data_IF_900195844362
#
_entry.id   IF_900195844362
#
_cell.length_a   1.000
_cell.length_b   1.000
_cell.length_c   1.000
_cell.angle_alpha   90.00
_cell.angle_beta   90.00
_cell.angle_gamma   90.00
#
_symmetry.space_group_name_H-M   'P 1'
#
loop_
_entity.id
_entity.type
_entity.pdbx_description
1 polymer ?
#
# COMPACT_ATOMS: atom_id res chain seq x y z
N UNK A 1 -30.89 -3.75 4.61
CA UNK A 1 -30.11 -3.43 5.06
C UNK A 1 -29.37 -2.31 4.34
N UNK A 2 -28.91 -2.54 2.64
CA UNK A 2 -28.29 -1.42 2.10
C UNK A 2 -29.52 -0.20 1.79
N UNK A 3 -30.46 0.01 1.70
CA UNK A 3 -31.24 1.40 1.19
C UNK A 3 -31.22 1.67 2.38
N UNK A 4 -31.21 1.38 3.92
CA UNK A 4 -31.29 1.99 5.26
C UNK A 4 -30.25 2.61 5.42
N UNK A 5 -28.68 2.47 5.36
CA UNK A 5 -27.70 2.76 5.53
C UNK A 5 -27.44 3.72 4.43
N UNK A 6 -28.06 4.41 3.21
CA UNK A 6 -28.07 5.36 2.34
C UNK A 6 -29.04 6.38 2.63
N UNK A 7 -30.09 6.13 3.56
CA UNK A 7 -30.85 6.93 3.81
C UNK A 7 -30.79 7.63 4.87
N UNK A 8 -29.57 6.85 5.77
CA UNK A 8 -29.17 7.28 7.14
C UNK A 8 -27.73 8.45 7.10
N UNK A 9 -26.93 8.05 5.44
CA UNK A 9 -25.91 8.93 5.63
C UNK A 9 -26.02 10.02 4.83
N UNK A 10 -27.50 10.30 4.27
CA UNK A 10 -28.51 11.08 3.17
C UNK A 10 -28.77 11.93 4.81
N UNK A 11 -29.30 11.50 6.03
CA UNK A 11 -29.86 11.98 7.00
C UNK A 11 -28.52 13.26 7.93
N UNK A 12 -27.28 11.86 8.22
CA UNK A 12 -26.46 12.66 8.78
C UNK A 12 -25.86 13.80 7.59
N UNK A 13 -25.10 13.93 6.57
CA UNK A 13 -24.80 14.24 5.47
C UNK A 13 -26.19 16.05 5.96
N UNK A 14 -27.38 15.96 5.63
CA UNK A 14 -27.91 17.12 5.80
C UNK A 14 -27.95 18.00 7.19
N UNK A 15 -27.75 16.52 8.15
CA UNK A 15 -27.77 17.33 9.68
C UNK A 15 -26.59 18.07 9.59
N UNK A 16 -25.42 17.54 9.37
CA UNK A 16 -24.22 18.31 9.18
C UNK A 16 -23.89 19.70 8.09
N UNK A 17 -24.35 19.78 7.10
CA UNK A 17 -24.78 20.64 6.06
C UNK A 17 -25.44 21.33 6.76
N UNK A 18 -26.59 21.25 7.78
CA UNK A 18 -27.19 22.28 8.78
C UNK A 18 -26.14 22.87 9.38
N UNK A 19 -25.61 22.24 10.20
CA UNK A 19 -24.90 22.50 11.35
C UNK A 19 -23.69 23.29 10.48
N UNK A 20 -22.98 23.77 9.56
CA UNK A 20 -22.36 24.58 8.42
C UNK A 20 -23.20 25.53 8.16
N UNK A 21 -23.97 25.93 8.76
CA UNK A 21 -24.98 27.38 8.10
C UNK A 21 -25.95 27.14 6.75
N UNK A 22 -26.04 25.91 6.09
CA UNK A 22 -26.83 25.34 5.23
C UNK A 22 -28.53 25.52 5.33
N UNK A 23 -29.00 26.26 4.23
CA UNK A 23 -30.46 26.00 4.50
C UNK A 23 -31.22 25.05 4.44
N UNK A 24 -31.80 24.32 5.39
CA UNK A 24 -32.41 23.00 5.39
C UNK A 24 -32.94 22.86 3.60
N UNK A 25 -33.36 23.83 2.61
CA UNK A 25 -33.70 23.03 1.50
C UNK A 25 -32.20 23.00 0.41
N UNK A 26 -31.23 23.64 0.67
CA UNK A 26 -29.99 23.00 0.13
C UNK A 26 -29.11 22.41 1.07
N UNK A 27 -29.22 22.08 1.90
CA UNK A 27 -29.04 20.76 2.71
C UNK A 27 -29.46 19.11 2.50
N UNK A 28 -31.06 19.18 1.94
CA UNK A 28 -31.13 18.44 1.28
C UNK A 28 -31.23 18.14 0.12
N UNK A 29 -31.45 19.01 -0.71
CA UNK A 29 -30.91 18.61 -1.66
C UNK A 29 -29.44 18.44 -2.38
N UNK A 30 -28.29 18.85 -1.92
CA UNK A 30 -26.99 17.93 -1.42
C UNK A 30 -27.30 17.13 -1.30
N UNK A 31 -28.02 16.53 -0.11
CA UNK A 31 -28.15 15.37 0.48
C UNK A 31 -28.29 14.47 -0.68
N UNK A 32 -29.79 14.63 -1.10
CA UNK A 32 -30.62 14.13 -2.60
C UNK A 32 -29.57 13.65 -3.58
N UNK A 33 -28.47 14.74 -4.14
CA UNK A 33 -27.90 15.02 -5.23
C UNK A 33 -26.85 13.19 -4.81
N UNK A 34 -26.20 13.43 -3.74
CA UNK A 34 -25.05 12.78 -3.29
C UNK A 34 -25.45 11.41 -3.09
N UNK A 35 -26.68 11.26 -2.66
CA UNK A 35 -27.67 10.06 -2.80
C UNK A 35 -27.56 9.60 -4.31
N UNK A 36 -28.12 10.66 -4.94
CA UNK A 36 -28.17 9.74 -6.02
C UNK A 36 -26.99 9.80 -7.20
N UNK A 37 -25.77 10.87 -6.77
CA UNK A 37 -24.61 10.13 -7.00
C UNK A 37 -24.56 8.57 -6.33
N UNK A 38 -24.36 8.83 -5.49
CA UNK A 38 -24.14 7.24 -4.47
C UNK A 38 -24.40 6.02 -5.25
N UNK A 39 -25.95 6.64 -5.34
CA UNK A 39 -26.39 5.25 -5.81
C UNK A 39 -25.77 4.82 -7.45
N UNK A 40 -25.45 5.51 -8.22
CA UNK A 40 -24.52 5.25 -9.11
C UNK A 40 -23.03 4.72 -8.80
N UNK A 41 -22.76 5.06 -7.58
CA UNK A 41 -21.08 5.27 -7.23
C UNK A 41 -21.18 3.53 -6.38
N UNK A 42 -22.22 3.16 -5.82
CA UNK A 42 -22.11 1.82 -5.65
C UNK A 42 -22.22 0.78 -7.11
N UNK A 43 -20.68 0.89 -7.09
CA UNK A 43 -20.47 0.13 -7.86
C UNK A 43 -20.43 -1.57 -7.59
N UNK A 44 -21.66 -2.20 -8.26
CA UNK A 44 -21.80 -3.79 -7.80
C UNK A 44 -20.02 -4.24 -7.84
N UNK A 45 -19.65 -4.44 -6.95
CA UNK A 45 -18.56 -5.27 -7.38
C UNK A 45 -18.80 -6.50 -7.27
N UNK A 46 -19.24 -6.53 -8.74
CA UNK A 46 -19.69 -7.81 -9.04
C UNK A 46 -18.07 -8.51 -9.33
N UNK A 47 -17.69 -9.86 -8.53
CA UNK A 47 -17.30 -10.71 -8.68
C UNK A 47 -17.04 -11.60 -10.09
N UNK A 48 -15.51 -10.62 -10.75
CA UNK A 48 -15.55 -10.93 -12.30
C UNK A 48 -14.46 -11.62 -12.33
N UNK A 49 -13.89 -12.49 -10.98
CA UNK A 49 -12.90 -13.67 -11.49
C UNK A 49 -12.75 -14.73 -12.11
N UNK A 50 -13.69 -14.51 -12.59
CA UNK A 50 -14.42 -15.70 -14.26
C UNK A 50 -14.55 -14.98 -15.44
N UNK A 51 -14.09 -13.74 -15.91
CA UNK A 51 -14.12 -13.34 -17.10
C UNK A 51 -12.52 -12.64 -17.64
N UNK A 52 -11.69 -13.47 -17.55
CA UNK A 52 -10.30 -13.07 -17.84
C UNK A 52 -10.08 -14.24 -19.18
N UNK A 53 -9.19 -13.71 -19.72
CA UNK A 53 -8.40 -14.15 -20.91
C UNK A 53 -6.63 -14.58 -20.41
N UNK A 54 -5.96 -15.59 -20.76
CA UNK A 54 -4.95 -15.76 -20.08
C UNK A 54 -3.54 -14.85 -20.66
N UNK A 55 -4.30 -14.18 -22.25
CA UNK A 55 -3.27 -13.50 -22.23
C UNK A 55 -3.57 -11.28 -21.97
N UNK A 56 -4.18 -11.28 -21.47
CA UNK A 56 -4.74 -10.21 -21.08
C UNK A 56 -3.44 -10.07 -19.15
N UNK A 57 -3.40 -10.95 -18.60
CA UNK A 57 -2.74 -11.52 -17.32
C UNK A 57 -1.06 -11.26 -17.85
N UNK A 58 -0.77 -12.32 -19.10
CA UNK A 58 0.81 -12.53 -19.40
C UNK A 58 1.39 -11.06 -19.46
N UNK A 59 0.72 -10.05 -19.81
CA UNK A 59 1.11 -8.33 -20.41
C UNK A 59 1.75 -7.87 -18.90
N UNK A 60 0.86 -8.13 -17.53
CA UNK A 60 1.16 -7.66 -16.40
C UNK A 60 2.44 -7.81 -15.63
N UNK A 61 2.87 -9.45 -16.52
CA UNK A 61 4.00 -10.29 -15.62
C UNK A 61 5.27 -9.47 -16.64
N UNK A 62 4.80 -8.88 -17.69
CA UNK A 62 5.96 -9.08 -18.43
C UNK A 62 6.57 -7.27 -18.03
N UNK A 63 5.84 -6.41 -17.82
CA UNK A 63 6.51 -5.19 -17.14
C UNK A 63 7.08 -5.36 -16.04
N UNK A 64 6.73 -6.51 -14.94
CA UNK A 64 7.35 -6.85 -13.80
C UNK A 64 8.76 -7.36 -14.27
N UNK A 65 8.62 -8.22 -15.04
CA UNK A 65 9.96 -8.86 -15.15
C UNK A 65 11.12 -7.89 -16.03
N UNK A 66 10.70 -7.03 -16.35
CA UNK A 66 11.69 -5.95 -17.07
C UNK A 66 12.71 -5.02 -16.07
N UNK A 67 12.49 -5.25 -14.77
CA UNK A 67 12.78 -4.51 -13.58
C UNK A 67 13.08 -6.07 -12.55
N UNK A 68 13.55 -7.17 -12.96
CA UNK A 68 14.12 -7.73 -12.21
C UNK A 68 15.27 -8.16 -11.49
N UNK A 69 15.32 -7.31 -10.16
CA UNK A 69 16.05 -7.36 -9.34
C UNK A 69 16.24 -8.49 -8.19
N UNK A 70 17.31 -8.59 -7.85
CA UNK A 70 17.52 -10.19 -6.83
C UNK A 70 16.69 -10.03 -5.57
N UNK A 71 15.74 -9.16 -5.03
CA UNK A 71 15.98 -8.75 -3.62
C UNK A 71 14.13 -9.51 -3.95
N UNK A 72 13.61 -9.09 -2.27
CA UNK A 72 12.41 -9.13 -2.09
C UNK A 72 11.16 -8.23 -1.53
N UNK A 73 10.26 -7.65 -1.98
CA UNK A 73 9.59 -6.42 -1.57
C UNK A 73 8.43 -7.03 -0.54
N UNK A 74 7.99 -6.55 0.14
CA UNK A 74 7.00 -6.95 1.12
C UNK A 74 5.98 -5.85 1.34
N UNK A 75 4.84 -5.27 0.82
CA UNK A 75 4.01 -4.05 0.74
C UNK A 75 2.76 -4.61 1.16
N UNK A 76 3.07 -3.76 2.96
CA UNK A 76 1.49 -4.46 3.13
C UNK A 76 0.77 -3.32 3.48
N UNK A 77 -1.03 -3.23 3.85
CA UNK A 77 -1.68 -2.65 3.61
C UNK A 77 -1.93 -1.85 5.09
N UNK A 78 -1.49 -2.75 6.15
CA UNK A 78 -1.86 -2.34 7.15
C UNK A 78 -2.21 -3.56 8.08
N UNK A 79 -2.84 -3.40 9.71
CA UNK A 79 -3.43 -3.97 10.51
C UNK A 79 -2.60 -5.20 10.73
N UNK A 80 -1.22 -5.10 10.87
CA UNK A 80 -0.43 -6.33 10.92
C UNK A 80 0.64 -5.81 12.19
N UNK A 81 -0.04 -5.80 13.68
CA UNK A 81 -0.24 -5.06 14.55
C UNK A 81 0.28 -5.60 16.14
N UNK A 82 0.42 -7.25 15.24
CA UNK A 82 1.38 -7.66 16.79
C UNK A 82 1.84 -8.95 16.13
N UNK A 83 3.28 -9.24 17.48
CA UNK A 83 3.90 -10.19 17.01
C UNK A 83 3.54 -11.32 16.01
N UNK A 84 2.69 -11.95 16.77
CA UNK A 84 1.91 -13.22 15.80
C UNK A 84 1.47 -13.30 14.27
N UNK A 85 1.07 -12.04 14.54
CA UNK A 85 0.23 -11.64 13.08
C UNK A 85 1.35 -11.05 11.92
N UNK A 86 2.22 -10.75 12.60
CA UNK A 86 3.50 -10.08 11.58
C UNK A 86 4.27 -11.16 11.28
N UNK A 87 4.72 -12.06 12.51
CA UNK A 87 5.55 -13.23 12.53
C UNK A 87 5.96 -13.89 10.83
N UNK A 88 4.68 -14.32 10.42
CA UNK A 88 4.74 -14.87 8.85
C UNK A 88 5.73 -13.99 7.95
N UNK A 89 5.83 -13.01 7.89
CA UNK A 89 6.22 -11.36 7.57
C UNK A 89 7.65 -11.54 7.04
N UNK A 90 7.71 -12.09 8.56
CA UNK A 90 9.67 -11.90 9.30
C UNK A 90 10.11 -12.80 8.47
N UNK A 91 9.80 -14.29 8.81
CA UNK A 91 10.35 -15.74 7.94
C UNK A 91 10.25 -15.78 6.80
N UNK A 92 9.24 -14.49 6.33
CA UNK A 92 9.69 -14.87 4.56
C UNK A 92 10.83 -13.81 3.97
N UNK A 93 10.66 -12.96 4.76
CA UNK A 93 12.30 -11.68 4.68
C UNK A 93 13.73 -12.57 5.33
N UNK A 94 13.45 -13.60 6.11
CA UNK A 94 14.66 -14.46 6.65
C UNK A 94 14.45 -15.43 5.84
N UNK A 95 13.56 -16.14 5.29
CA UNK A 95 13.82 -17.26 4.33
C UNK A 95 14.45 -16.73 2.80
N UNK A 96 14.15 -15.35 2.31
CA UNK A 96 14.91 -14.67 1.18
C UNK A 96 15.85 -14.41 1.86
N UNK A 97 16.44 -14.08 2.61
CA UNK A 97 18.13 -13.68 2.66
C UNK A 97 19.01 -15.14 2.64
N UNK A 98 18.50 -16.25 3.47
CA UNK A 98 19.12 -17.22 3.56
C UNK A 98 20.15 -17.15 5.04
N UNK A 99 20.06 -15.77 5.82
CA UNK A 99 21.54 -15.69 6.64
C UNK A 99 20.83 -16.24 8.05
N UNK A 100 21.34 -16.74 8.55
CA UNK A 100 21.58 -16.79 10.24
C UNK A 100 21.80 -16.01 11.27
N UNK A 101 22.08 -14.89 11.07
CA UNK A 101 21.83 -13.26 11.31
C UNK A 101 21.88 -12.34 10.66
N UNK A 102 21.05 -11.95 9.92
CA UNK A 102 20.62 -10.79 9.19
C UNK A 102 20.55 -9.56 9.63
N UNK A 103 21.21 -8.32 8.84
CA UNK A 103 20.91 -7.05 9.53
C UNK A 103 19.54 -6.32 9.14
N UNK A 104 18.67 -6.26 10.15
CA UNK A 104 17.69 -5.08 10.01
C UNK A 104 17.66 -4.06 10.19
N UNK A 105 17.13 -3.09 9.20
CA UNK A 105 17.84 -1.39 8.99
C UNK A 105 16.30 -1.02 9.41
N UNK A 106 15.95 -0.66 10.35
CA UNK A 106 14.48 0.21 10.72
C UNK A 106 14.48 1.59 10.63
N UNK A 107 13.89 1.94 9.89
CA UNK A 107 13.60 3.59 9.18
C UNK A 107 11.67 4.25 9.03
N UNK A 108 11.99 4.86 10.03
CA UNK A 108 11.25 5.18 11.00
C UNK A 108 10.95 7.08 10.22
N UNK A 109 11.13 7.35 9.09
CA UNK A 109 11.11 8.70 8.36
C UNK A 109 9.82 8.59 8.21
N UNK A 110 8.62 7.73 7.59
CA UNK A 110 7.16 8.39 8.03
C UNK A 110 6.57 8.34 9.42
N UNK A 111 7.48 8.23 10.34
CA UNK A 111 7.06 9.00 11.59
C UNK A 111 7.86 10.61 12.13
N UNK A 112 8.47 10.93 11.31
CA UNK A 112 9.35 12.08 11.16
C UNK A 112 10.40 11.72 11.78
N UNK A 113 10.94 10.48 12.31
CA UNK A 113 12.27 9.94 12.73
C UNK A 113 12.12 9.98 14.11
N UNK A 114 10.94 9.84 14.78
CA UNK A 114 10.68 9.64 16.25
C UNK A 114 10.05 7.99 16.22
N UNK A 115 10.75 7.87 17.25
CA UNK A 115 10.95 6.27 17.68
C UNK A 115 10.03 5.94 19.18
N UNK A 116 9.62 6.58 19.69
CA UNK A 116 8.82 6.47 21.30
C UNK A 116 7.69 5.58 21.09
N UNK A 117 7.03 4.98 19.77
CA UNK A 117 6.05 4.02 19.46
C UNK A 117 6.13 2.62 18.74
N UNK A 118 7.39 2.56 18.14
CA UNK A 118 7.67 1.66 17.41
C UNK A 118 9.19 0.51 17.51
N UNK A 119 9.22 0.88 18.76
CA UNK A 119 10.74 -0.60 18.99
C UNK A 119 10.20 -1.75 18.95
N UNK A 120 8.62 -2.01 19.15
CA UNK A 120 8.40 -3.53 18.75
C UNK A 120 8.58 -4.33 18.00
N UNK A 121 8.93 -3.63 16.36
CA UNK A 121 9.25 -3.85 15.46
C UNK A 121 10.35 -4.49 15.31
N UNK A 122 11.69 -3.46 16.26
CA UNK A 122 12.99 -3.89 16.37
C UNK A 122 12.70 -5.30 17.01
N UNK A 123 12.23 -5.62 17.93
CA UNK A 123 12.34 -6.19 19.47
C UNK A 123 11.79 -7.94 18.21
N UNK A 124 10.66 -7.52 17.67
CA UNK A 124 10.03 -9.09 16.61
C UNK A 124 11.31 -8.82 15.82
N UNK A 125 12.15 -8.68 15.51
CA UNK A 125 12.92 -8.67 14.21
C UNK A 125 14.56 -9.74 15.05
N UNK A 126 14.59 -9.22 16.36
CA UNK A 126 15.84 -9.59 17.12
C UNK A 126 15.06 -10.74 17.66
N UNK A 127 13.79 -10.47 18.17
CA UNK A 127 13.13 -11.87 18.78
C UNK A 127 13.20 -13.12 17.57
N UNK A 128 13.51 -12.87 16.29
CA UNK A 128 13.63 -13.60 14.91
C UNK A 128 14.87 -13.98 14.97
N UNK A 129 16.16 -13.46 15.26
CA UNK A 129 17.52 -13.96 15.58
C UNK A 129 18.22 -12.84 14.23
N UNK A 130 17.82 -11.83 14.18
CA UNK A 130 17.84 -10.55 13.49
C UNK A 130 19.36 -9.68 14.25
N UNK A 131 19.68 -9.51 14.03
CA UNK A 131 20.37 -8.03 14.26
C UNK A 131 20.03 -6.21 13.59
N UNK A 132 19.73 -5.49 14.47
CA UNK A 132 18.86 -4.54 14.42
C UNK A 132 20.06 -2.94 14.16
N UNK A 133 19.67 -2.24 13.38
CA UNK A 133 20.53 -0.86 13.56
C UNK A 133 19.44 0.03 12.95
N UNK A 134 19.61 1.74 13.54
CA UNK A 134 18.30 2.37 12.88
C UNK A 134 18.34 3.50 12.28
N UNK A 135 17.91 3.97 11.09
CA UNK A 135 18.68 5.41 10.37
C UNK A 135 17.34 6.42 10.21
N UNK A 136 17.86 7.48 11.15
CA UNK A 136 16.98 8.44 11.45
C UNK A 136 17.32 9.35 9.87
N UNK A 137 16.92 9.04 8.89
CA UNK A 137 16.68 10.00 7.56
C UNK A 137 17.00 11.26 7.60
N UNK A 138 16.21 12.00 8.03
CA UNK A 138 16.47 13.39 8.34
C UNK A 138 17.19 14.25 9.02
N UNK A 139 17.92 13.46 10.15
CA UNK A 139 19.19 13.71 10.87
C UNK A 139 20.44 13.33 10.38
N UNK A 140 20.42 11.90 9.40
CA UNK A 140 21.57 11.64 9.19
C UNK A 140 22.13 12.20 7.68
N UNK A 141 23.66 12.09 7.63
CA UNK A 141 24.44 12.41 6.22
C UNK A 141 24.26 11.44 4.74
N UNK A 142 24.45 11.80 4.03
CA UNK A 142 24.24 10.83 2.86
C UNK A 142 25.23 9.93 3.09
N UNK A 143 26.02 10.09 3.41
CA UNK A 143 27.38 9.18 3.73
C UNK A 143 26.86 8.01 5.02
N UNK A 144 26.03 8.25 5.74
CA UNK A 144 25.78 7.32 6.71
C UNK A 144 24.40 6.70 6.04
N UNK A 145 23.66 7.60 5.09
CA UNK A 145 22.48 6.70 4.60
C UNK A 145 23.11 5.81 3.80
N UNK A 146 23.92 5.96 2.79
CA UNK A 146 24.81 5.09 1.78
C UNK A 146 25.33 3.79 2.79
N UNK A 147 26.12 3.63 4.17
CA UNK A 147 26.77 3.11 4.29
C UNK A 147 25.25 2.20 5.55
N UNK A 148 24.33 2.80 6.20
CA UNK A 148 23.59 1.80 6.56
C UNK A 148 22.34 1.34 5.59
N UNK A 149 22.51 1.75 4.70
CA UNK A 149 21.33 1.01 3.35
C UNK A 149 22.32 -0.07 2.82
N UNK A 150 23.61 0.06 2.50
CA UNK A 150 24.67 -0.78 2.03
C UNK A 150 24.83 -2.26 2.97
N UNK A 151 24.69 -2.04 4.05
CA UNK A 151 24.96 -2.99 4.81
C UNK A 151 23.70 -3.72 5.53
N UNK A 152 22.54 -3.16 4.87
CA UNK A 152 20.98 -4.07 4.94
C UNK A 152 20.99 -5.10 4.40
N UNK A 153 20.47 -6.03 5.13
CA UNK A 153 19.92 -7.57 4.30
C UNK A 153 18.36 -7.04 4.16
N UNK A 154 17.75 -6.45 5.65
CA UNK A 154 16.17 -6.22 5.56
C UNK A 154 16.53 -4.67 5.78
N UNK A 155 15.22 -4.15 5.25
CA UNK A 155 14.80 -2.90 5.16
C UNK A 155 13.39 -2.74 5.74
N UNK A 156 12.89 -2.30 6.65
CA UNK A 156 12.06 -1.67 7.66
C UNK A 156 11.82 0.07 7.21
N UNK A 157 10.68 0.04 6.69
CA UNK A 157 10.17 1.29 6.56
C UNK A 157 8.64 1.52 6.98
N UNK A 158 8.94 2.61 7.90
CA UNK A 158 7.46 3.09 8.83
C UNK A 158 6.54 3.51 8.07
N UNK A 159 4.91 2.99 8.18
CA UNK A 159 4.07 4.06 7.57
C UNK A 159 3.83 5.37 8.56
N UNK A 160 2.89 6.09 8.22
CA UNK A 160 3.12 7.38 8.41
C UNK A 160 2.82 8.36 7.38
N UNK A 161 3.28 9.66 7.41
CA UNK A 161 3.44 10.58 6.72
C UNK A 161 4.12 10.39 5.21
N UNK A 162 3.77 9.91 4.18
CA UNK A 162 4.31 9.69 2.90
C UNK A 162 5.09 11.23 2.05
N UNK A 163 4.27 12.30 2.10
CA UNK A 163 4.82 13.41 1.94
C UNK A 163 6.42 13.66 2.91
N UNK A 164 6.53 13.87 4.05
CA UNK A 164 7.58 13.88 4.48
C UNK A 164 8.55 12.70 4.10
N UNK A 165 8.27 11.18 4.28
CA UNK A 165 9.06 10.49 3.60
C UNK A 165 9.74 10.81 2.40
N UNK A 166 8.87 10.89 1.97
CA UNK A 166 9.33 10.96 -0.15
C UNK A 166 10.23 12.33 -0.01
N UNK A 167 10.24 13.70 0.56
CA UNK A 167 10.81 14.76 0.43
C UNK A 167 11.80 14.09 1.31
N UNK A 168 12.59 13.77 2.63
CA UNK A 168 13.36 13.33 3.11
C UNK A 168 14.35 12.30 2.14
N UNK A 169 13.77 11.18 1.48
CA UNK A 169 14.58 9.90 0.95
C UNK A 169 14.74 10.53 -0.26
N UNK A 170 14.23 11.76 -1.21
CA UNK A 170 14.67 12.63 -2.08
C UNK A 170 15.69 13.21 -1.98
N UNK A 171 15.93 14.04 -1.09
CA UNK A 171 16.63 14.75 -0.42
C UNK A 171 18.22 13.79 0.14
N UNK A 172 18.10 13.12 0.85
CA UNK A 172 19.38 12.40 1.42
C UNK A 172 19.79 11.22 -0.11
N UNK A 173 19.45 11.20 -0.92
CA UNK A 173 19.39 10.02 -2.38
C UNK A 173 19.26 8.70 -1.15
N UNK A 174 17.90 8.20 -0.30
CA UNK A 174 17.62 6.91 0.24
C UNK A 174 16.91 6.01 -1.53
N UNK A 175 16.42 6.90 -2.02
CA UNK A 175 15.71 6.04 -3.39
C UNK A 175 16.97 5.35 -3.92
N UNK A 176 17.90 6.10 -4.34
CA UNK A 176 19.00 5.65 -4.98
C UNK A 176 19.97 3.76 -4.37
N UNK A 177 19.84 3.78 -3.01
CA UNK A 177 20.59 3.50 -2.66
C UNK A 177 19.41 2.23 -2.06
N UNK A 178 18.75 2.17 -2.19
CA UNK A 178 17.56 1.14 -1.50
C UNK A 178 17.10 0.44 -2.95
N UNK A 179 17.44 0.89 -4.22
CA UNK A 179 17.05 0.36 -5.36
C UNK A 179 18.69 -0.74 -5.53
N UNK A 180 19.85 -0.08 -5.16
CA UNK A 180 20.96 -0.78 -4.71
C UNK A 180 21.05 -1.85 -4.01
N UNK A 181 20.50 -1.92 -2.88
CA UNK A 181 20.09 -2.73 -1.77
C UNK A 181 19.53 -3.84 -2.28
N UNK A 182 18.46 -3.42 -2.93
CA UNK A 182 17.08 -4.34 -3.61
C UNK A 182 17.77 -5.25 -5.00
N UNK A 183 18.94 -4.66 -5.79
CA UNK A 183 19.70 -5.05 -6.54
C UNK A 183 20.28 -6.46 -6.25
N UNK A 184 21.68 -6.08 -4.96
CA UNK A 184 21.93 -6.58 -4.27
C UNK A 184 21.31 -7.80 -3.37
N UNK A 185 19.75 -8.35 -3.32
CA UNK A 185 19.16 -9.06 -2.30
C UNK A 185 18.75 -8.94 -1.10
N UNK A 186 18.79 -7.67 -1.05
CA UNK A 186 18.07 -7.20 0.04
C UNK A 186 16.35 -7.39 -0.04
N UNK A 187 15.81 -7.37 1.50
CA UNK A 187 14.44 -7.38 1.55
C UNK A 187 13.98 -6.25 2.04
N UNK A 188 12.80 -5.40 1.20
CA UNK A 188 12.80 -4.50 1.75
C UNK A 188 10.95 -4.46 1.86
N UNK A 189 10.55 -4.20 3.27
CA UNK A 189 9.24 -4.02 3.98
C UNK A 189 8.88 -3.52 4.52
N UNK A 190 7.14 -2.97 4.37
CA UNK A 190 6.54 -1.98 5.43
C UNK A 190 5.19 -1.95 5.31
N UNK A 191 5.02 -1.53 6.48
CA UNK A 191 3.00 -0.88 6.05
C UNK A 191 2.64 0.66 5.26
N UNK A 192 1.74 0.60 4.77
CA UNK A 192 1.39 1.68 4.61
C UNK A 192 2.10 3.03 3.49
N UNK A 193 2.24 4.09 4.18
CA UNK A 193 3.64 4.61 3.92
C UNK A 193 4.88 3.63 3.25
N UNK A 194 5.27 3.51 4.12
CA UNK A 194 6.29 2.13 4.13
C UNK A 194 6.15 1.43 2.82
N UNK A 195 4.75 0.83 2.78
CA UNK A 195 4.66 -0.14 0.95
C UNK A 195 4.95 0.55 -0.08
N UNK A 196 4.37 2.20 0.35
CA UNK A 196 3.90 2.61 -1.49
C UNK A 196 5.18 3.16 -1.51
N UNK A 197 6.13 3.69 -0.91
CA UNK A 197 7.79 3.82 -1.17
C UNK A 197 8.63 3.60 -2.03
N UNK A 198 8.22 1.74 -1.94
CA UNK A 198 8.99 1.06 -2.89
C UNK A 198 8.35 0.80 -4.43
N UNK A 199 6.82 1.51 -4.56
CA UNK A 199 6.37 1.45 -6.52
C UNK A 199 6.97 2.74 -6.53
N UNK A 200 5.85 3.15 -7.91
CA UNK A 200 6.43 4.14 -8.83
C UNK A 200 5.48 5.52 -8.32
N UNK A 201 4.39 5.22 -7.94
CA UNK A 201 4.07 6.00 -6.56
C UNK A 201 2.46 5.25 -5.34
N UNK A 202 2.59 6.13 -4.71
CA UNK A 202 2.00 6.27 -3.52
C UNK A 202 0.45 7.02 -3.91
N UNK A 203 -0.61 6.62 -3.05
CA UNK A 203 -1.93 7.36 -2.95
C UNK A 203 -1.48 7.74 -1.39
N UNK A 204 -1.98 8.68 -0.92
CA UNK A 204 -1.79 9.03 0.67
C UNK A 204 -2.49 10.47 1.02
N UNK A 205 -2.96 10.56 1.71
CA UNK A 205 -3.64 11.48 2.66
C UNK A 205 -3.00 12.85 3.39
N UNK A 206 -1.47 13.02 3.29
CA UNK A 206 -0.86 13.60 4.17
C UNK A 206 -1.16 15.35 3.96
N UNK A 207 -2.50 15.58 5.13
CA UNK A 207 -2.39 17.00 5.65
C UNK A 207 -3.12 16.89 7.15
N UNK A 208 -2.04 17.96 7.99
CA UNK A 208 -2.41 17.87 8.76
C UNK A 208 -3.98 18.66 9.77
N UNK A 209 -4.36 18.98 8.61
CA UNK A 209 -6.14 18.94 9.33
C UNK A 209 -7.20 18.23 9.46
N UNK A 210 -6.60 16.61 8.37
CA UNK A 210 -7.80 16.13 8.26
C UNK A 210 -7.57 14.95 8.90
N UNK A 211 -6.98 14.67 9.71
CA UNK A 211 -7.43 13.64 10.71
C UNK A 211 -8.29 13.13 11.80
N UNK A 212 -9.08 14.43 12.06
CA UNK A 212 -10.23 14.44 12.72
C UNK A 212 -11.58 14.05 12.26
N UNK A 213 -11.64 14.31 10.61
CA UNK A 213 -13.14 14.62 10.29
C UNK A 213 -13.24 13.65 9.12
N UNK A 214 -12.53 12.93 8.73
CA UNK A 214 -12.27 11.90 7.56
C UNK A 214 -12.40 10.79 7.68
N UNK A 215 -11.99 9.97 8.94
CA UNK A 215 -12.53 8.77 9.57
C UNK A 215 -13.54 8.01 10.06
N UNK A 216 -14.50 9.48 10.27
CA UNK A 216 -16.07 9.01 10.38
C UNK A 216 -16.86 9.85 8.98
N UNK A 217 -16.69 10.45 8.31
CA UNK A 217 -16.97 11.60 7.26
C UNK A 217 -15.86 11.93 6.93
N UNK A 218 -15.60 11.21 5.81
CA UNK A 218 -14.90 11.40 4.91
C UNK A 218 -15.18 12.49 3.45
N UNK A 219 -16.60 13.09 3.67
CA UNK A 219 -17.07 14.01 2.57
C UNK A 219 -17.42 14.79 3.09
N UNK A 220 -16.79 15.27 4.72
CA UNK A 220 -17.17 16.64 5.11
C UNK A 220 -15.86 17.95 5.86
N UNK A 221 -14.71 16.94 5.58
CA UNK A 221 -13.81 17.82 5.36
C UNK A 221 -13.59 18.64 4.23
N UNK A 222 -13.02 19.37 4.08
CA UNK A 222 -12.60 20.69 3.37
C UNK A 222 -11.30 19.97 3.01
N UNK A 223 -10.88 19.61 2.11
CA UNK A 223 -9.61 18.88 1.44
C UNK A 223 -8.61 17.45 2.45
N UNK A 224 -9.52 16.59 2.46
CA UNK A 224 -8.25 15.46 2.48
C UNK A 224 -7.39 15.38 1.10
N UNK A 225 -6.43 16.31 1.20
CA UNK A 225 -5.72 16.02 -0.41
C UNK A 225 -5.22 15.06 -0.50
N UNK A 226 -6.19 14.06 -0.51
CA UNK A 226 -5.23 12.73 -1.02
C UNK A 226 -4.45 13.12 -2.51
N UNK A 227 -3.34 12.93 -2.29
CA UNK A 227 -2.39 13.34 -3.51
C UNK A 227 -1.12 11.53 -3.95
N UNK A 228 -0.76 12.24 -4.94
CA UNK A 228 0.53 10.88 -5.55
C UNK A 228 1.69 11.32 -5.42
N UNK A 229 2.08 10.62 -4.90
CA UNK A 229 3.55 10.92 -4.73
C UNK A 229 4.50 9.80 -5.41
N UNK A 230 5.31 10.30 -5.88
CA UNK A 230 6.78 9.47 -6.63
C UNK A 230 7.56 8.77 -5.92
N UNK A 231 8.12 8.08 -5.75
CA UNK A 231 8.44 6.85 -5.02
C UNK A 231 9.69 6.34 -5.58
N UNK A 232 10.02 4.89 -5.23
CA UNK A 232 11.13 3.94 -5.63
C UNK A 232 11.12 4.09 -6.71
N UNK A 233 9.69 3.39 -7.40
CA UNK A 233 9.95 2.74 -9.05
C UNK A 233 10.52 1.40 -8.56
N UNK A 234 10.59 0.67 -7.75
CA UNK A 234 10.96 -0.89 -8.12
C UNK A 234 9.90 -1.96 -8.09
N UNK A 235 8.55 -1.61 -7.49
CA UNK A 235 7.32 -2.05 -8.12
C UNK A 235 6.49 -0.94 -9.21
N UNK A 236 5.92 -1.58 -10.44
CA UNK A 236 5.72 -0.72 -11.65
C UNK A 236 4.36 -0.39 -11.65
N UNK A 237 3.74 -0.03 -9.80
CA UNK A 237 2.51 0.42 -9.22
C UNK A 237 2.07 1.39 -8.82
N UNK A 238 0.88 2.43 -8.54
CA UNK A 238 0.45 2.90 -7.73
C UNK A 238 0.19 2.00 -6.64
N UNK A 239 0.40 2.14 -5.27
CA UNK A 239 0.07 1.53 -4.42
C UNK A 239 -1.18 2.47 -3.56
N UNK A 240 -2.17 2.15 -2.94
CA UNK A 240 -2.69 2.32 -2.33
C UNK A 240 -3.39 1.23 -1.06
N UNK A 241 -2.70 1.53 -0.05
CA UNK A 241 -2.95 0.65 1.84
C UNK A 241 -4.31 1.03 1.82
N UNK A 242 -5.01 0.42 3.59
CA UNK A 242 -5.71 0.69 3.86
C UNK A 242 -7.11 0.56 2.99
N UNK A 243 -7.17 0.10 2.03
CA UNK A 243 -8.17 -0.37 0.55
C UNK A 243 -9.66 -0.87 1.16
N UNK A 244 -9.58 -1.22 2.86
CA UNK A 244 -10.91 -1.83 3.26
C UNK A 244 -11.77 -0.78 4.18
N UNK A 245 -10.81 0.75 4.28
CA UNK A 245 -11.18 1.93 4.67
C UNK A 245 -12.43 2.22 3.52
N UNK A 246 -13.59 2.76 3.77
CA UNK A 246 -14.24 3.29 2.56
C UNK A 246 -13.47 5.35 2.57
N UNK A 247 -13.03 5.65 3.22
CA UNK A 247 -12.10 6.82 3.04
C UNK A 247 -11.02 6.32 1.56
N UNK A 248 -10.57 5.53 1.94
CA UNK A 248 -9.35 5.08 1.02
C UNK A 248 -10.09 4.18 -0.49
N UNK A 249 -11.41 3.84 0.01
CA UNK A 249 -11.80 2.73 -1.40
C UNK A 249 -12.21 4.50 -2.42
N UNK A 250 -12.21 5.32 -1.87
CA UNK A 250 -12.72 6.24 -3.33
C UNK A 250 -11.52 6.74 -3.80
N UNK A 251 -10.14 5.73 -3.81
CA UNK A 251 -8.87 5.76 -4.68
C UNK A 251 -10.06 4.85 -6.42
N UNK A 252 -10.55 3.92 -5.88
CA UNK A 252 -10.88 3.29 -7.65
C UNK A 252 -11.08 4.08 -8.19
N UNK A 253 -11.66 5.23 -7.95
CA UNK A 253 -12.15 6.23 -9.12
C UNK A 253 -10.98 6.78 -9.97
N UNK A 254 -9.82 7.42 -8.70
CA UNK A 254 -9.00 7.39 -9.13
C UNK A 254 -7.96 6.99 -9.99
N UNK A 255 -7.27 5.94 -9.85
CA UNK A 255 -6.97 4.59 -10.16
C UNK A 255 -7.06 4.22 -11.35
N UNK A 256 -8.26 4.26 -12.06
CA UNK A 256 -9.09 4.24 -13.41
C UNK A 256 -8.60 5.24 -14.18
N UNK A 257 -7.91 6.61 -13.92
CA UNK A 257 -7.81 7.47 -14.40
C UNK A 257 -6.31 7.94 -14.23
N UNK A 258 -5.56 6.85 -13.81
CA UNK A 258 -3.89 6.91 -14.01
C UNK A 258 -3.51 6.16 -15.19
N UNK A 259 -2.37 6.67 -15.77
CA UNK A 259 -1.85 5.68 -16.26
C UNK A 259 -1.28 4.59 -16.14
N UNK A 260 -0.94 4.48 -14.46
CA UNK A 260 -0.18 3.03 -14.51
C UNK A 260 -1.11 2.70 -13.89
N UNK A 261 -0.96 0.87 -13.49
CA UNK A 261 -1.37 0.13 -12.73
C UNK A 261 -1.67 0.32 -11.18
N UNK A 262 -2.38 0.30 -10.82
CA UNK A 262 -2.50 0.55 -9.18
C UNK A 262 -3.05 -1.07 -8.29
N UNK A 263 -2.23 -1.09 -7.04
CA UNK A 263 -1.98 -2.29 -6.47
C UNK A 263 -2.72 -1.77 -5.30
N UNK A 264 -4.20 -2.23 -4.76
CA UNK A 264 -4.61 -1.76 -3.63
C UNK A 264 -4.34 -2.66 -2.44
N UNK A 265 -4.56 -2.65 -1.13
CA UNK A 265 -4.22 -3.57 -0.22
C UNK A 265 -5.06 -3.36 1.38
N UNK A 266 -5.64 -4.44 1.41
CA UNK A 266 -6.23 -4.14 2.67
C UNK A 266 -5.49 -4.34 4.11
N UNK A 267 -6.02 -3.93 5.14
CA UNK A 267 -5.55 -3.69 6.56
C UNK A 267 -5.60 -5.57 6.23
N UNK A 268 -4.96 -6.02 6.93
CA UNK A 268 -4.41 -7.36 7.05
C UNK A 268 -3.81 -8.25 5.84
N UNK A 269 -3.63 -7.82 5.45
CA UNK A 269 -2.97 -8.24 3.87
C UNK A 269 -1.70 -7.45 3.20
N UNK A 270 -0.79 -8.52 2.84
CA UNK A 270 0.77 -7.65 2.42
C UNK A 270 0.60 -8.59 0.74
N UNK A 271 1.35 -8.10 0.44
CA UNK A 271 2.09 -8.41 -1.13
C UNK A 271 3.27 -8.82 -1.18
N UNK A 272 3.87 -9.75 -1.24
CA UNK A 272 4.82 -10.20 -1.43
C UNK A 272 5.48 -10.47 -2.83
N UNK A 273 6.58 -9.58 -3.16
CA UNK A 273 6.98 -9.44 -4.60
C UNK A 273 8.88 -10.52 -4.42
N UNK A 274 8.66 -11.59 -5.17
CA UNK A 274 10.33 -12.31 -5.61
C UNK A 274 9.90 -12.76 -6.79
N UNK A 275 11.38 -12.31 -7.38
CA UNK A 275 11.90 -12.41 -9.35
C UNK A 275 10.22 -12.36 -9.87
N UNK A 276 9.98 -11.57 -10.11
CA UNK A 276 8.89 -11.45 -11.13
C UNK A 276 7.43 -12.18 -10.49
N UNK A 277 7.45 -12.79 -9.59
CA UNK A 277 6.20 -13.66 -8.84
C UNK A 277 6.09 -12.60 -7.72
N UNK A 278 4.26 -12.95 -7.67
CA UNK A 278 3.94 -12.06 -6.15
C UNK A 278 3.01 -13.12 -5.62
N UNK A 279 2.66 -13.27 -4.65
CA UNK A 279 1.90 -13.44 -3.75
C UNK A 279 1.13 -12.73 -2.49
N UNK A 280 0.09 -13.04 -1.64
CA UNK A 280 -0.41 -12.68 -0.77
C UNK A 280 -0.40 -13.13 0.37
N UNK A 281 0.28 -12.37 1.11
CA UNK A 281 -0.35 -13.09 2.79
C UNK A 281 -1.30 -12.49 3.48
N UNK A 282 -1.75 -13.24 4.32
CA UNK A 282 -3.00 -12.65 4.97
C UNK A 282 -2.93 -13.46 6.19
N UNK A 283 -3.36 -11.93 7.54
CA UNK A 283 -3.36 -12.45 8.32
C UNK A 283 -4.48 -13.94 8.56
N UNK A 284 -3.81 -14.67 9.41
CA UNK A 284 -4.63 -16.16 9.56
C UNK A 284 -6.02 -15.91 10.12
N UNK A 285 -6.61 -14.89 11.38
CA UNK A 285 -7.51 -14.71 12.12
C UNK A 285 -8.33 -14.03 11.18
N UNK A 286 -8.03 -13.49 10.23
CA UNK A 286 -8.52 -12.54 9.16
C UNK A 286 -8.26 -13.03 7.44
N UNK A 287 -8.75 -14.34 7.28
CA UNK A 287 -8.23 -15.23 6.01
C UNK A 287 -8.68 -14.77 4.38
N UNK A 288 -9.78 -13.61 4.89
CA UNK A 288 -10.62 -12.93 4.08
C UNK A 288 -10.00 -11.79 3.02
N UNK A 289 -9.26 -11.45 3.50
CA UNK A 289 -8.43 -10.00 3.51
C UNK A 289 -7.90 -10.06 2.13
N UNK A 290 -7.73 -9.10 0.84
CA UNK A 290 -7.60 -9.27 -0.09
C UNK A 290 -6.66 -7.92 -0.47
N UNK A 291 -6.11 -8.15 -1.85
CA UNK A 291 -5.12 -7.32 -2.76
C UNK A 291 -5.75 -6.97 -3.94
N UNK A 292 -6.02 -6.21 -4.42
CA UNK A 292 -6.83 -6.01 -5.76
C UNK A 292 -6.20 -5.07 -6.45
N UNK A 293 -5.57 -5.17 -7.82
CA UNK A 293 -5.10 -4.69 -8.77
C UNK A 293 -5.42 -4.22 -10.11
N UNK A 294 -5.86 -2.35 -10.32
CA UNK A 294 -6.32 -2.06 -11.33
C UNK A 294 -5.33 -1.53 -12.76
N UNK A 295 -5.99 -1.61 -13.57
CA UNK A 295 -5.21 -1.44 -14.95
C UNK A 295 -6.02 0.07 -15.68
N UNK A 296 -5.15 1.06 -16.16
CA UNK A 296 -5.26 1.80 -17.36
C UNK A 296 -6.28 1.09 -18.31
N UNK A 297 -5.94 0.69 -18.95
CA UNK A 297 -6.36 0.61 -20.58
C UNK A 297 -7.28 -0.91 -20.32
N UNK A 298 -7.81 -1.46 -19.27
CA UNK A 298 -8.74 -2.21 -19.53
C UNK A 298 -10.27 -1.95 -18.29
N UNK A 299 -10.37 -0.79 -18.08
CA UNK A 299 -11.07 -0.55 -17.00
C UNK A 299 -12.04 -1.38 -15.97
N UNK A 300 -10.99 -1.82 -15.12
CA UNK A 300 -11.03 -2.48 -14.05
C UNK A 300 -10.83 -4.41 -14.15
N UNK A 301 -9.81 -4.37 -14.13
CA UNK A 301 -9.45 -5.85 -13.36
C UNK A 301 -9.53 -5.83 -12.11
N UNK A 302 -10.26 -6.69 -11.16
CA UNK A 302 -10.36 -6.63 -10.16
C UNK A 302 -9.78 -8.31 -9.95
N UNK A 303 -8.33 -8.48 -9.47
CA UNK A 303 -8.06 -9.46 -8.84
C UNK A 303 -8.18 -9.36 -7.65
N UNK A 304 -8.98 -10.66 -6.81
CA UNK A 304 -8.36 -11.38 -5.48
C UNK A 304 -7.35 -12.11 -6.00
N UNK A 305 -6.12 -11.46 -5.34
CA UNK A 305 -5.11 -12.14 -5.45
C UNK A 305 -4.94 -13.35 -4.86
N UNK A 306 -5.32 -13.73 -3.89
CA UNK A 306 -5.67 -15.11 -2.93
C UNK A 306 -6.49 -16.16 -3.64
N UNK A 307 -7.34 -16.05 -4.63
CA UNK A 307 -8.41 -16.72 -5.14
C UNK A 307 -7.16 -17.62 -6.45
N UNK A 308 -5.72 -16.62 -7.25
CA UNK A 308 -5.58 -16.83 -8.39
C UNK A 308 -3.74 -16.56 -8.16
N UNK A 309 -2.81 -17.06 -7.08
CA UNK A 309 -1.93 -16.15 -6.81
C UNK A 309 -0.79 -16.43 -8.19
N UNK A 310 -0.97 -17.46 -9.19
CA UNK A 310 -0.47 -17.68 -10.14
C UNK A 310 -0.40 -16.53 -11.24
N UNK A 311 -1.57 -15.86 -11.51
CA UNK A 311 -1.37 -14.96 -12.38
C UNK A 311 -0.80 -13.96 -12.20
N UNK A 312 0.30 -13.81 -10.94
CA UNK A 312 1.03 -12.41 -10.80
C UNK A 312 2.67 -13.87 -11.09
N UNK A 313 2.53 -14.72 -10.86
CA UNK A 313 3.79 -15.65 -11.04
C UNK A 313 4.09 -16.30 -12.71
N UNK A 314 5.58 -16.01 -13.13
CA UNK A 314 6.10 -16.35 -14.12
C UNK A 314 6.01 -17.83 -14.17
N UNK A 315 4.96 -18.31 -14.89
CA UNK A 315 5.60 -20.01 -15.20
C UNK A 315 6.50 -19.93 -15.97
N UNK A 316 7.93 -20.32 -16.04
CA UNK A 316 8.78 -20.64 -16.74
C UNK A 316 8.32 -21.86 -17.84
N UNK A 317 7.69 -21.12 -18.79
CA UNK A 317 7.36 -21.75 -20.06
C UNK A 317 7.70 -22.26 -21.33
N UNK A 318 8.55 -21.92 -21.66
CA UNK A 318 9.07 -22.33 -23.15
C UNK A 318 7.94 -21.68 -24.02
N UNK A 319 8.47 -20.39 -24.60
CA UNK A 319 7.30 -20.50 -25.96
C UNK A 319 7.18 -21.21 -26.76
N UNK A 320 6.09 -22.27 -26.72
CA UNK A 320 5.68 -23.21 -27.70
C UNK A 320 4.84 -22.17 -28.41
N UNK A 321 5.21 -21.97 -29.82
CA UNK A 321 4.30 -22.28 -30.53
C UNK A 321 3.57 -22.98 -31.32
N UNK A 322 1.86 -22.67 -31.15
CA UNK A 322 1.38 -23.22 -32.12
C UNK A 322 -0.20 -22.49 -32.28
#
# INVERSE_FOLDING_TARGET
MKKRMLKIGALFMAIALLLCGLSACDAVDKAKSFAEEKKNMIVHFRDVSGYYKEEEVAMFTAAAKEKAGKGMIVAIGGGFDTQENFRPLIDKCLEHTGKSNPKMLFVPTAHRDELEEKEEIVEWFEAAGCTSDVLLVSKASKSEVQEKISAADIIYATGGNLKFLTENWKEKGVYEEVKKAFDHGAALIGPSSGAMCWAQKGWDDCGEEVFRITDSFPFLGKDASYDYYDCAGLLPFCICPHFDNIAWRVYAFKAMKLDIPSLCIENGAAVVYKNGSYEVVSDEANSKRKAYLFHPDRKIVMMNVKEKPEFLSVVDGECRSK
#
